data_IF_164517867801
#
_entry.id   IF_164517867801
#
_cell.length_a   1.000
_cell.length_b   1.000
_cell.length_c   1.000
_cell.angle_alpha   90.00
_cell.angle_beta   90.00
_cell.angle_gamma   90.00
#
_symmetry.space_group_name_H-M   'P 1'
#
loop_
_entity.id
_entity.type
_entity.pdbx_description
1 polymer ?
#
# COMPACT_ATOMS: atom_id res chain seq x y z
N UNK A 1 -13.10 -13.87 -31.04
CA UNK A 1 -12.63 -14.05 -29.51
C UNK A 1 -12.44 -12.61 -28.81
N UNK A 2 -13.61 -12.58 -27.66
CA UNK A 2 -13.74 -11.26 -27.44
C UNK A 2 -12.08 -11.19 -26.89
N UNK A 3 -11.47 -10.01 -26.86
CA UNK A 3 -10.29 -9.28 -25.95
C UNK A 3 -10.52 -9.09 -24.99
N UNK A 4 -9.69 -9.92 -24.43
CA UNK A 4 -9.72 -10.16 -22.48
C UNK A 4 -9.01 -8.85 -21.96
N UNK A 5 -8.69 -8.00 -22.74
CA UNK A 5 -8.07 -6.51 -22.43
C UNK A 5 -9.07 -5.42 -22.82
N UNK A 6 -9.43 -4.65 -22.08
CA UNK A 6 -10.58 -3.91 -22.38
C UNK A 6 -9.78 -2.50 -21.57
N UNK A 7 -9.87 -1.14 -22.71
CA UNK A 7 -9.37 -0.35 -22.56
C UNK A 7 -10.16 0.62 -20.75
N UNK A 8 -9.59 1.55 -20.47
CA UNK A 8 -10.43 2.17 -19.44
C UNK A 8 -9.73 3.68 -19.17
N UNK A 9 -10.38 4.34 -20.38
CA UNK A 9 -9.93 5.83 -20.22
C UNK A 9 -10.97 6.21 -19.08
N UNK A 10 -10.20 7.41 -18.67
CA UNK A 10 -10.18 8.24 -17.52
C UNK A 10 -11.52 8.95 -17.46
N UNK A 11 -12.33 9.70 -16.44
CA UNK A 11 -13.49 10.09 -16.25
C UNK A 11 -13.96 11.21 -17.28
N UNK A 12 -14.97 11.56 -17.79
CA UNK A 12 -15.37 12.54 -18.81
C UNK A 12 -15.00 13.76 -18.55
N UNK A 13 -15.52 13.99 -16.53
CA UNK A 13 -15.38 14.90 -16.28
C UNK A 13 -14.21 15.13 -15.06
N UNK A 14 -12.99 15.24 -15.68
CA UNK A 14 -11.79 15.62 -14.78
C UNK A 14 -12.02 17.04 -13.74
N UNK A 15 -12.02 16.21 -12.82
CA UNK A 15 -11.76 17.70 -11.56
C UNK A 15 -10.15 17.59 -11.07
N UNK A 16 -9.22 18.66 -11.41
CA UNK A 16 -7.94 19.01 -11.05
C UNK A 16 -8.04 18.81 -9.34
N UNK A 17 -7.00 18.14 -8.58
CA UNK A 17 -6.95 18.31 -6.97
C UNK A 17 -6.23 19.52 -6.63
N UNK A 18 -6.17 20.31 -7.25
CA UNK A 18 -5.35 22.07 -6.87
C UNK A 18 -6.63 22.67 -7.24
N UNK A 19 -7.48 23.84 -6.46
CA UNK A 19 -8.26 24.45 -6.24
C UNK A 19 -7.65 25.78 -6.97
N UNK A 20 -6.61 25.84 -7.38
CA UNK A 20 -5.87 27.18 -8.28
C UNK A 20 -5.58 26.50 -9.56
N UNK A 21 -5.86 25.33 -9.98
CA UNK A 21 -5.97 25.12 -11.80
C UNK A 21 -7.67 25.43 -12.36
N UNK A 22 -7.40 26.23 -13.53
CA UNK A 22 -8.71 26.75 -13.73
C UNK A 22 -8.99 25.92 -15.20
N UNK A 23 -7.92 25.05 -15.90
CA UNK A 23 -8.29 24.25 -16.40
C UNK A 23 -7.93 23.17 -16.05
N UNK A 24 -9.57 22.23 -16.65
CA UNK A 24 -8.94 20.57 -16.46
C UNK A 24 -8.49 19.91 -16.84
N UNK A 25 -7.37 18.60 -16.39
CA UNK A 25 -6.89 18.57 -17.22
C UNK A 25 -6.85 17.27 -18.12
N UNK A 26 -6.55 16.76 -19.58
CA UNK A 26 -6.85 16.21 -20.45
C UNK A 26 -6.43 14.77 -20.12
N UNK A 27 -7.36 13.67 -20.30
CA UNK A 27 -6.55 12.66 -20.24
C UNK A 27 -5.99 12.31 -21.32
N UNK A 28 -4.63 12.14 -21.42
CA UNK A 28 -3.60 11.31 -22.38
C UNK A 28 -3.25 10.21 -22.65
N UNK A 29 -3.87 9.21 -21.74
CA UNK A 29 -3.04 7.83 -21.20
C UNK A 29 -4.30 7.06 -21.01
N UNK A 30 -4.54 5.66 -20.91
CA UNK A 30 -5.73 4.44 -20.54
C UNK A 30 -5.03 3.60 -20.30
N UNK A 31 -5.83 3.29 -19.21
CA UNK A 31 -5.04 2.03 -18.30
C UNK A 31 -6.04 1.09 -19.44
N UNK A 32 -5.43 0.04 -19.01
CA UNK A 32 -5.65 -1.40 -19.91
C UNK A 32 -6.22 -2.58 -18.48
N UNK A 33 -7.47 -2.85 -18.50
CA UNK A 33 -7.77 -4.23 -17.78
C UNK A 33 -7.34 -5.42 -18.31
N UNK A 34 -7.05 -6.67 -17.26
CA UNK A 34 -6.75 -8.05 -17.90
C UNK A 34 -7.23 -9.18 -16.51
N UNK A 35 -7.18 -10.51 -16.78
CA UNK A 35 -8.04 -10.87 -15.58
C UNK A 35 -6.47 -12.13 -15.93
N UNK A 36 -6.07 -12.65 -14.49
CA UNK A 36 -5.96 -13.78 -14.08
C UNK A 36 -6.73 -14.99 -14.46
N UNK A 37 -6.25 -15.83 -14.92
CA UNK A 37 -6.91 -17.94 -15.18
C UNK A 37 -6.12 -18.75 -14.64
N UNK A 38 -7.16 -19.94 -14.33
CA UNK A 38 -7.17 -20.98 -14.14
C UNK A 38 -5.01 -21.58 -14.42
N UNK A 39 -4.56 -20.99 -15.67
CA UNK A 39 -3.04 -21.79 -15.46
C UNK A 39 -2.19 -20.83 -14.70
N UNK A 40 -2.53 -19.17 -14.43
CA UNK A 40 -1.98 -18.58 -13.47
C UNK A 40 -2.20 -18.93 -12.05
N UNK A 41 -3.32 -19.25 -11.53
CA UNK A 41 -3.30 -19.92 -10.35
C UNK A 41 -2.97 -21.11 -9.70
N UNK A 42 -2.71 -21.93 -10.90
CA UNK A 42 -1.76 -23.36 -11.10
C UNK A 42 -0.54 -22.94 -10.84
N UNK A 43 -0.40 -22.27 -11.94
CA UNK A 43 1.68 -21.88 -11.51
C UNK A 43 1.49 -21.52 -10.10
N UNK A 44 0.97 -20.74 -9.42
CA UNK A 44 1.17 -20.07 -8.49
C UNK A 44 1.10 -21.01 -6.70
N UNK A 45 0.23 -22.06 -7.17
CA UNK A 45 -0.12 -23.18 -5.94
C UNK A 45 0.51 -24.11 -6.30
N UNK A 46 1.34 -24.41 -7.58
CA UNK A 46 2.40 -25.45 -7.65
C UNK A 46 4.00 -24.81 -6.88
N UNK A 47 4.50 -23.52 -6.49
CA UNK A 47 5.29 -23.28 -6.12
C UNK A 47 4.67 -22.12 -4.95
N UNK A 48 4.21 -22.12 -4.33
CA UNK A 48 3.68 -21.62 -2.72
C UNK A 48 4.81 -21.81 -1.45
N UNK A 49 5.65 -23.11 -1.90
CA UNK A 49 6.58 -23.55 -0.71
C UNK A 49 7.98 -22.93 -1.16
N UNK A 50 8.00 -22.21 -1.98
CA UNK A 50 8.90 -21.29 -2.28
C UNK A 50 8.84 -19.72 -2.37
N UNK A 51 7.86 -19.18 -1.94
CA UNK A 51 7.22 -18.39 -1.38
C UNK A 51 8.00 -18.33 0.18
N UNK A 52 8.47 -16.65 0.17
CA UNK A 52 9.06 -16.40 1.86
C UNK A 52 8.07 -16.39 2.94
N UNK A 53 6.56 -15.90 2.49
CA UNK A 53 5.59 -15.61 3.41
C UNK A 53 5.31 -17.29 3.52
N UNK A 54 5.10 -18.11 2.92
CA UNK A 54 4.23 -19.81 3.29
C UNK A 54 5.69 -20.35 3.50
N UNK A 55 7.02 -20.16 2.82
CA UNK A 55 7.99 -21.14 3.96
C UNK A 55 8.51 -20.49 5.67
N UNK A 56 8.02 -20.13 5.63
CA UNK A 56 8.06 -19.07 7.22
C UNK A 56 9.65 -18.28 7.05
N UNK A 57 10.06 -17.80 6.30
CA UNK A 57 11.56 -16.96 6.24
C UNK A 57 10.93 -15.41 6.78
N UNK A 58 9.62 -15.33 6.15
CA UNK A 58 8.82 -13.63 6.82
C UNK A 58 7.85 -14.49 8.06
N UNK A 59 8.67 -14.13 9.10
CA UNK A 59 7.86 -13.69 10.67
C UNK A 59 7.14 -12.74 10.91
N UNK A 60 7.48 -11.36 10.47
CA UNK A 60 7.11 -10.23 11.17
C UNK A 60 5.48 -9.69 10.71
N UNK A 61 4.77 -9.60 11.78
CA UNK A 61 3.52 -9.10 11.00
C UNK A 61 3.82 -7.45 10.99
N UNK A 62 3.87 -7.24 9.82
CA UNK A 62 3.96 -5.75 9.35
C UNK A 62 2.78 -4.91 9.48
N UNK A 63 3.17 -3.79 9.81
CA UNK A 63 1.95 -2.64 10.00
C UNK A 63 0.53 -2.45 8.98
N UNK A 64 1.28 -2.97 7.78
CA UNK A 64 -0.11 -2.99 6.79
C UNK A 64 -0.40 -4.00 6.33
N UNK A 65 -1.76 -5.31 5.81
CA UNK A 65 -2.17 -6.59 5.52
C UNK A 65 -2.19 -6.25 4.26
N UNK A 66 -1.25 -5.94 3.40
CA UNK A 66 -1.52 -5.91 1.71
C UNK A 66 -1.00 -7.42 1.00
N UNK A 67 -2.10 -7.87 0.92
CA UNK A 67 -2.01 -9.23 0.44
C UNK A 67 -1.01 -9.54 -1.18
N UNK A 68 -0.13 -10.55 -0.70
CA UNK A 68 0.30 -10.50 -1.98
C UNK A 68 -0.38 -11.32 -3.44
N UNK A 69 -0.09 -11.84 -4.53
CA UNK A 69 -1.19 -11.97 -5.30
C UNK A 69 -1.41 -13.74 -4.39
N UNK A 70 0.00 -14.48 -4.30
CA UNK A 70 -0.26 -15.82 -3.72
C UNK A 70 -1.17 -16.11 -2.60
N UNK A 71 -0.78 -15.16 -1.73
CA UNK A 71 -2.23 -15.23 -0.56
C UNK A 71 -3.76 -14.65 -1.30
N UNK A 72 -3.26 -14.27 -2.28
CA UNK A 72 -5.10 -14.06 -2.83
C UNK A 72 -5.53 -14.94 -3.31
N UNK A 73 -5.24 -15.70 -4.15
CA UNK A 73 -5.09 -17.54 -4.78
C UNK A 73 -5.32 -18.46 -3.41
N UNK A 74 -5.08 -18.24 -2.56
CA UNK A 74 -5.10 -19.38 -1.67
C UNK A 74 -6.48 -18.82 -0.56
N UNK A 75 -6.42 -17.21 -0.01
CA UNK A 75 -7.75 -16.89 0.88
C UNK A 75 -9.11 -17.02 0.08
N UNK A 76 -8.65 -16.70 -1.63
CA UNK A 76 -10.02 -16.83 -2.32
C UNK A 76 -9.42 -17.50 -3.62
N UNK A 77 -9.56 -18.97 -2.91
CA UNK A 77 -9.58 -20.08 -3.69
C UNK A 77 -10.61 -20.77 -4.81
N UNK A 78 -11.75 -20.27 -4.50
CA UNK A 78 -13.21 -20.23 -4.95
C UNK A 78 -13.37 -19.12 -6.15
N UNK A 79 -12.48 -17.97 -6.44
CA UNK A 79 -12.40 -17.30 -7.29
C UNK A 79 -11.68 -17.64 -8.50
N UNK A 80 -12.28 -17.85 -9.74
CA UNK A 80 -11.67 -18.13 -11.14
C UNK A 80 -10.56 -17.29 -11.49
N UNK A 81 -10.94 -16.19 -11.51
CA UNK A 81 -10.45 -15.38 -12.04
C UNK A 81 -10.18 -13.91 -10.74
N UNK A 82 -9.04 -13.36 -11.08
CA UNK A 82 -8.46 -12.04 -10.09
C UNK A 82 -8.34 -10.54 -11.43
N UNK A 83 -9.09 -9.77 -11.36
CA UNK A 83 -8.50 -8.54 -11.85
C UNK A 83 -7.43 -7.85 -11.88
N UNK A 84 -6.72 -7.17 -12.85
CA UNK A 84 -5.64 -6.58 -13.22
C UNK A 84 -5.62 -5.31 -13.41
N UNK A 85 -4.93 -4.19 -13.28
CA UNK A 85 -4.64 -2.94 -14.36
C UNK A 85 -3.33 -3.16 -14.88
N UNK A 86 -2.95 -2.60 -16.06
CA UNK A 86 -2.04 -2.59 -16.75
C UNK A 86 -2.25 -0.97 -16.68
N UNK A 87 -0.73 -0.36 -16.31
CA UNK A 87 -1.14 1.04 -16.56
C UNK A 87 0.54 1.74 -16.85
N UNK A 88 -0.09 2.56 -18.07
CA UNK A 88 1.14 3.14 -18.32
C UNK A 88 2.37 3.99 -17.42
N UNK A 89 3.34 3.76 -17.58
CA UNK A 89 4.14 4.58 -16.77
C UNK A 89 4.90 5.81 -16.93
N UNK A 90 4.04 6.47 -18.69
CA UNK A 90 4.15 7.93 -18.68
C UNK A 90 4.16 7.86 -20.02
N UNK A 91 4.09 9.07 -20.69
CA UNK A 91 3.65 8.83 -21.87
C UNK A 91 4.31 8.82 -22.91
N UNK A 92 5.83 8.62 -22.43
CA UNK A 92 6.87 8.70 -23.56
C UNK A 92 7.73 7.43 -23.25
N UNK A 93 7.24 6.43 -22.76
CA UNK A 93 7.53 4.79 -22.45
C UNK A 93 6.59 3.98 -22.84
N UNK A 94 7.54 2.43 -23.20
CA UNK A 94 6.41 1.50 -23.16
C UNK A 94 6.14 0.53 -22.10
N UNK A 95 6.84 1.08 -21.20
CA UNK A 95 6.67 0.55 -19.60
C UNK A 95 5.34 0.57 -18.82
N UNK A 96 5.06 -0.63 -18.63
CA UNK A 96 3.52 -0.89 -17.87
C UNK A 96 3.74 -1.19 -16.51
N UNK A 97 3.27 -1.26 -15.79
CA UNK A 97 2.87 -1.13 -14.05
C UNK A 97 1.66 -2.46 -14.14
N UNK A 98 2.03 -3.45 -13.65
CA UNK A 98 0.77 -4.44 -13.37
C UNK A 98 0.29 -4.24 -12.06
N UNK A 99 -0.82 -3.36 -11.98
CA UNK A 99 -1.32 -3.78 -10.70
C UNK A 99 -2.30 -4.66 -10.17
N UNK A 100 -1.74 -4.86 -9.07
CA UNK A 100 -2.83 -6.41 -8.20
C UNK A 100 -2.26 -7.94 -8.57
N UNK A 101 -0.51 -7.64 -8.61
CA UNK A 101 -0.06 -9.21 -8.87
C UNK A 101 1.56 -8.69 -8.05
N UNK A 102 1.51 -8.28 -6.84
CA UNK A 102 2.44 -8.18 -5.83
C UNK A 102 2.70 -9.77 -5.53
N UNK A 103 3.72 -9.80 -5.59
CA UNK A 103 4.25 -11.55 -5.43
C UNK A 103 5.68 -11.28 -4.52
N UNK A 104 5.84 -12.52 -3.88
CA UNK A 104 7.10 -12.80 -2.90
C UNK A 104 8.04 -13.86 -3.42
N UNK A 105 7.12 -14.60 -4.49
CA UNK A 105 7.39 -15.48 -5.31
C UNK A 105 8.94 -15.39 -6.20
N UNK A 106 9.77 -16.45 -6.19
CA UNK A 106 10.80 -16.00 -7.12
C UNK A 106 10.93 -15.39 -8.76
N UNK A 107 11.44 -15.24 -9.21
CA UNK A 107 11.33 -14.53 -10.67
C UNK A 107 11.10 -15.23 -11.32
N UNK A 108 11.69 -16.58 -11.91
CA UNK A 108 11.04 -17.84 -12.62
C UNK A 108 9.49 -18.36 -12.42
N UNK A 109 8.98 -18.11 -11.49
CA UNK A 109 7.80 -18.04 -11.01
C UNK A 109 6.69 -17.08 -11.47
N UNK A 110 7.30 -15.93 -11.37
CA UNK A 110 6.84 -14.62 -12.07
C UNK A 110 6.61 -14.64 -12.92
N UNK A 111 7.47 -14.61 -13.95
CA UNK A 111 7.65 -15.09 -15.13
C UNK A 111 7.03 -15.93 -15.76
N UNK A 112 6.91 -17.56 -15.07
CA UNK A 112 5.77 -18.20 -15.58
C UNK A 112 4.29 -17.89 -15.56
N UNK A 113 4.00 -17.48 -14.22
CA UNK A 113 2.66 -16.59 -14.03
C UNK A 113 2.06 -15.81 -14.71
N UNK A 114 2.91 -14.49 -15.13
CA UNK A 114 2.71 -13.40 -16.27
C UNK A 114 2.27 -14.07 -17.30
N UNK A 115 2.96 -14.81 -17.98
CA UNK A 115 2.53 -15.24 -19.37
C UNK A 115 1.83 -16.22 -19.53
N UNK A 116 1.01 -16.80 -18.26
CA UNK A 116 -0.35 -17.25 -18.50
C UNK A 116 -1.60 -16.49 -18.91
N UNK A 117 -1.62 -15.03 -18.32
CA UNK A 117 -2.38 -14.01 -18.62
C UNK A 117 -2.49 -13.13 -19.68
N UNK A 118 -3.75 -13.19 -20.32
CA UNK A 118 -4.24 -12.87 -21.48
C UNK A 118 -3.36 -11.26 -21.84
N UNK A 119 -2.89 -10.82 -23.19
CA UNK A 119 -2.13 -10.02 -23.44
C UNK A 119 -1.01 -9.58 -22.90
N UNK A 120 -0.26 -10.73 -22.09
CA UNK A 120 0.73 -10.66 -21.01
C UNK A 120 1.86 -12.04 -21.66
N UNK A 121 1.37 -12.61 -23.10
CA UNK A 121 2.19 -13.65 -22.74
C UNK A 121 3.81 -13.61 -23.41
N UNK A 122 3.60 -12.53 -23.78
CA UNK A 122 4.94 -12.20 -24.90
C UNK A 122 5.80 -11.35 -24.00
N UNK A 123 5.12 -10.26 -22.89
CA UNK A 123 5.90 -9.35 -22.14
C UNK A 123 7.03 -9.65 -21.32
N UNK A 124 8.00 -8.57 -21.67
CA UNK A 124 9.47 -8.06 -21.12
C UNK A 124 9.43 -7.85 -19.61
N UNK A 125 9.59 -8.50 -18.38
CA UNK A 125 9.56 -8.13 -17.13
C UNK A 125 10.73 -7.50 -17.13
N UNK A 126 10.93 -5.74 -16.50
CA UNK A 126 11.88 -5.38 -16.59
C UNK A 126 12.19 -4.92 -14.85
N UNK A 127 11.44 -5.24 -14.09
CA UNK A 127 11.42 -5.56 -12.52
C UNK A 127 10.17 -6.58 -11.87
N UNK A 128 10.96 -7.39 -11.18
CA UNK A 128 10.21 -8.39 -10.79
C UNK A 128 9.37 -7.37 -9.20
N UNK A 129 8.20 -8.30 -8.81
CA UNK A 129 7.66 -8.01 -8.05
C UNK A 129 8.21 -7.86 -6.72
N UNK A 130 7.93 -7.82 -5.60
CA UNK A 130 8.95 -8.08 -4.17
C UNK A 130 8.16 -8.16 -3.04
N UNK A 131 8.30 -8.78 -2.09
CA UNK A 131 7.93 -8.48 -0.73
C UNK A 131 8.96 -7.46 0.04
N UNK A 132 8.15 -7.10 0.84
CA UNK A 132 8.63 -6.18 2.32
C UNK A 132 8.26 -6.54 3.36
N UNK A 133 9.54 -7.07 4.28
CA UNK A 133 9.42 -6.79 5.36
C UNK A 133 9.39 -5.54 6.52
N UNK A 134 9.00 -5.09 7.24
CA UNK A 134 9.02 -3.70 7.64
C UNK A 134 9.30 -3.60 9.14
N UNK A 135 10.58 -3.43 9.57
CA UNK A 135 10.71 -3.09 10.92
C UNK A 135 9.64 -1.62 11.70
N UNK A 136 8.95 -1.58 12.58
CA UNK A 136 8.52 -0.78 13.22
C UNK A 136 8.67 -0.56 14.72
N UNK A 137 9.01 0.44 15.59
CA UNK A 137 9.02 0.36 16.59
C UNK A 137 7.78 0.69 17.73
N UNK A 138 7.72 0.06 18.80
CA UNK A 138 6.43 0.22 19.45
C UNK A 138 5.89 2.05 20.02
N UNK A 139 4.78 1.92 19.10
CA UNK A 139 4.60 3.88 19.14
C UNK A 139 3.78 4.17 20.74
N UNK A 140 4.26 2.97 21.54
CA UNK A 140 4.02 3.91 22.98
C UNK A 140 5.04 3.55 23.60
N UNK A 141 5.99 3.59 23.07
CA UNK A 141 7.38 4.48 23.63
C UNK A 141 7.61 6.09 23.33
N UNK A 142 6.34 6.41 22.46
CA UNK A 142 6.38 7.90 22.76
C UNK A 142 5.62 8.71 23.22
N UNK A 143 5.69 9.67 22.94
CA UNK A 143 4.80 10.76 23.90
C UNK A 143 3.44 11.26 22.82
N UNK A 144 2.30 12.27 23.26
CA UNK A 144 1.49 12.70 22.28
C UNK A 144 2.09 13.62 21.37
N UNK A 145 3.05 14.11 21.55
CA UNK A 145 3.98 14.97 20.96
C UNK A 145 4.58 14.60 19.82
N UNK A 146 5.19 12.93 19.88
CA UNK A 146 5.91 11.78 19.02
C UNK A 146 7.20 11.62 19.46
N UNK A 147 7.67 12.50 20.24
CA UNK A 147 9.02 12.12 21.11
C UNK A 147 9.21 11.13 22.02
N UNK A 148 10.63 10.63 21.58
CA UNK A 148 10.44 8.94 22.47
C UNK A 148 10.55 9.86 24.15
N UNK A 149 10.10 9.01 25.05
CA UNK A 149 9.84 8.80 26.41
C UNK A 149 11.45 9.02 26.90
N UNK A 150 12.32 8.40 26.41
CA UNK A 150 13.84 7.92 26.62
C UNK A 150 14.40 8.25 25.90
N UNK A 151 14.45 9.15 24.91
CA UNK A 151 15.38 9.55 24.05
C UNK A 151 14.89 10.95 23.53
N UNK A 152 15.03 12.49 24.57
CA UNK A 152 14.78 13.43 24.44
C UNK A 152 14.95 13.93 23.19
N UNK A 153 14.49 14.97 22.48
CA UNK A 153 15.30 15.77 21.10
C UNK A 153 14.64 14.54 19.90
N UNK A 154 14.33 13.22 20.22
CA UNK A 154 13.97 12.32 19.62
C UNK A 154 12.73 12.24 19.10
N UNK A 155 12.49 12.34 17.72
CA UNK A 155 10.63 12.27 17.39
C UNK A 155 10.58 11.01 16.06
N UNK A 156 9.75 10.43 16.18
CA UNK A 156 9.12 8.96 15.14
C UNK A 156 7.85 9.68 14.63
N UNK A 157 8.18 9.36 13.24
CA UNK A 157 6.98 9.64 12.42
C UNK A 157 6.62 8.56 11.03
N UNK A 158 5.25 8.04 10.49
CA UNK A 158 5.65 7.43 9.88
C UNK A 158 4.91 5.87 10.02
N UNK A 159 5.93 5.33 9.16
CA UNK A 159 5.91 3.99 9.14
C UNK A 159 6.63 2.92 10.19
N UNK A 160 7.74 3.69 10.40
CA UNK A 160 8.57 3.38 11.33
C UNK A 160 7.58 3.41 13.00
N UNK A 161 6.81 4.12 12.79
CA UNK A 161 5.59 4.18 14.36
C UNK A 161 4.76 3.27 14.38
N UNK A 162 4.93 2.23 12.95
CA UNK A 162 3.47 1.20 13.00
C UNK A 162 2.66 1.82 12.02
N UNK A 163 2.65 2.72 11.30
CA UNK A 163 1.45 3.13 10.40
C UNK A 163 2.18 3.09 9.04
N UNK A 164 1.26 2.81 8.20
CA UNK A 164 1.31 2.07 6.77
C UNK A 164 0.65 3.13 5.72
N UNK A 165 -0.04 4.07 5.78
CA UNK A 165 -0.54 5.13 5.17
C UNK A 165 -0.06 6.48 4.61
N UNK A 166 -0.42 6.55 3.70
CA UNK A 166 0.92 7.80 3.07
C UNK A 166 0.32 9.03 4.35
N UNK A 167 -1.35 9.11 4.21
CA UNK A 167 -1.76 10.01 5.04
C UNK A 167 -1.48 10.36 6.37
N UNK A 168 -1.64 9.44 6.74
CA UNK A 168 -0.97 8.95 8.47
C UNK A 168 0.32 9.10 8.48
N UNK A 169 1.11 8.95 7.85
CA UNK A 169 2.69 9.62 7.53
C UNK A 169 3.06 10.51 7.36
N UNK A 170 2.37 11.14 6.08
CA UNK A 170 2.34 13.44 6.71
C UNK A 170 1.67 13.71 7.74
N UNK A 171 0.83 13.38 8.50
CA UNK A 171 0.24 13.79 9.29
C UNK A 171 1.15 13.53 10.99
N UNK A 172 1.46 12.46 10.61
CA UNK A 172 2.66 12.21 12.16
C UNK A 172 3.81 12.81 11.61
N UNK A 173 4.70 13.27 10.56
CA UNK A 173 5.50 13.98 10.27
C UNK A 173 5.60 15.19 10.30
N UNK A 174 4.36 15.91 9.91
CA UNK A 174 3.97 17.37 10.54
C UNK A 174 3.82 17.80 12.02
N UNK A 175 3.46 16.80 12.37
CA UNK A 175 3.44 17.23 14.13
C UNK A 175 4.58 16.74 14.48
N UNK A 176 5.17 16.11 14.63
CA UNK A 176 6.57 15.38 14.84
C UNK A 176 7.47 17.01 14.59
N UNK A 177 7.34 17.10 13.22
CA UNK A 177 8.46 18.32 12.52
C UNK A 177 8.47 19.30 13.38
N UNK A 178 6.97 20.18 13.82
CA UNK A 178 6.30 21.37 14.84
C UNK A 178 6.98 21.22 15.80
N UNK A 179 6.82 19.87 16.78
CA UNK A 179 7.29 19.79 17.96
C UNK A 179 8.64 19.65 17.76
N UNK A 180 9.23 19.55 17.09
CA UNK A 180 11.49 19.23 16.92
C UNK A 180 11.59 20.47 16.90
N UNK A 181 10.83 21.52 16.09
CA UNK A 181 10.68 23.08 16.41
C UNK A 181 10.11 24.03 17.39
N UNK A 182 9.05 23.42 18.20
CA UNK A 182 8.90 23.65 19.16
C UNK A 182 9.65 23.41 20.65
N UNK A 183 10.47 22.23 20.63
CA UNK A 183 11.93 21.56 21.69
C UNK A 183 12.71 22.97 21.13
N UNK A 184 13.01 22.85 19.86
CA UNK A 184 14.25 24.32 19.81
C UNK A 184 14.13 25.59 20.08
N UNK A 185 12.74 26.25 19.96
CA UNK A 185 12.37 27.52 20.32
C UNK A 185 12.35 27.68 21.63
N UNK A 186 11.86 26.59 22.57
CA UNK A 186 11.71 26.55 24.12
C UNK A 186 10.36 26.88 23.92
N UNK A 187 9.44 26.42 23.08
CA UNK A 187 8.04 26.40 23.61
C UNK A 187 7.12 25.19 23.97
N UNK A 188 6.41 24.99 24.33
CA UNK A 188 5.62 24.18 24.98
C UNK A 188 5.20 23.81 23.53
N UNK A 189 5.58 22.11 23.65
CA UNK A 189 4.89 21.04 22.49
C UNK A 189 3.13 20.95 21.89
N UNK A 190 2.96 20.83 20.60
CA UNK A 190 1.66 21.05 20.22
C UNK A 190 0.97 19.54 20.25
N UNK A 191 0.19 19.49 21.07
CA UNK A 191 -0.41 18.17 21.33
C UNK A 191 -2.09 18.26 20.92
N UNK A 192 -2.32 17.64 19.71
CA UNK A 192 -3.48 17.50 19.55
C UNK A 192 -4.67 16.72 20.30
N UNK A 193 -5.77 17.35 20.78
CA UNK A 193 -6.74 16.24 21.78
C UNK A 193 -7.53 15.52 20.30
N UNK A 194 -8.09 14.59 20.96
CA UNK A 194 -8.61 13.34 20.11
C UNK A 194 -10.24 13.66 19.76
N UNK A 195 -10.56 14.65 20.75
CA UNK A 195 -11.90 15.29 20.70
C UNK A 195 -12.01 16.33 19.35
N UNK A 196 -10.78 17.12 18.95
CA UNK A 196 -10.45 17.88 18.32
C UNK A 196 -10.13 17.98 16.78
N UNK A 197 -9.38 16.56 16.40
CA UNK A 197 -8.78 16.74 15.21
C UNK A 197 -8.92 15.11 15.02
N UNK A 198 -8.72 14.52 13.62
CA UNK A 198 -8.42 13.21 13.46
C UNK A 198 -7.14 13.26 13.51
N UNK A 199 -6.32 13.86 13.39
CA UNK A 199 -4.77 13.59 13.68
C UNK A 199 -4.47 13.27 14.88
N UNK A 200 -5.45 14.24 16.14
CA UNK A 200 -5.51 13.78 17.39
C UNK A 200 -5.56 12.52 17.85
N UNK A 201 -6.83 11.94 17.27
CA UNK A 201 -7.19 10.84 17.41
C UNK A 201 -6.44 9.37 17.11
N UNK A 202 -5.68 9.67 15.80
CA UNK A 202 -4.48 9.08 15.14
C UNK A 202 -3.34 8.65 16.12
N UNK A 203 -3.19 10.13 16.72
CA UNK A 203 -1.75 10.30 17.54
C UNK A 203 -2.01 9.50 18.82
N UNK A 204 -3.35 9.78 19.48
CA UNK A 204 -3.80 8.84 20.80
C UNK A 204 -3.36 7.37 20.44
N UNK A 205 -4.38 7.24 19.46
CA UNK A 205 -4.46 5.83 19.36
C UNK A 205 -2.91 4.82 19.39
N UNK A 206 -2.31 6.12 18.25
CA UNK A 206 -0.88 5.01 18.04
C UNK A 206 -0.15 4.92 19.64
N UNK A 207 -0.12 6.03 20.53
CA UNK A 207 0.70 6.01 21.69
C UNK A 207 -0.10 5.53 23.00
N UNK A 208 -1.16 4.85 22.86
CA UNK A 208 -2.04 4.31 23.79
C UNK A 208 -2.47 3.07 23.66
N UNK A 209 -3.00 2.65 22.28
CA UNK A 209 -2.93 1.24 22.04
C UNK A 209 -2.17 0.36 21.28
N UNK A 210 -0.75 1.20 20.68
CA UNK A 210 0.02 0.72 19.87
C UNK A 210 -0.33 0.75 18.28
N UNK A 211 -0.28 -0.50 17.73
CA UNK A 211 -0.06 -0.53 16.65
C UNK A 211 -1.69 -0.57 15.86
N UNK A 212 -1.92 0.50 14.95
CA UNK A 212 -3.29 0.50 15.03
C UNK A 212 -4.16 -0.18 13.64
N UNK A 213 -3.43 -1.31 13.19
CA UNK A 213 -4.06 -3.05 12.96
C UNK A 213 -4.72 -3.28 13.76
N UNK A 214 -4.74 -3.55 14.64
CA UNK A 214 -5.54 -4.15 15.84
C UNK A 214 -6.57 -3.49 16.34
N UNK A 215 -6.87 -2.73 16.36
CA UNK A 215 -8.00 -1.76 17.00
C UNK A 215 -8.91 -0.76 15.80
N UNK A 216 -9.11 -0.35 14.70
CA UNK A 216 -9.26 0.57 14.17
C UNK A 216 -9.62 -0.25 12.59
N UNK A 217 -10.95 -0.66 12.24
CA UNK A 217 -11.15 -0.90 11.05
C UNK A 217 -11.29 0.13 10.43
N UNK A 218 -9.98 0.01 8.95
CA UNK A 218 -9.98 0.61 7.62
C UNK A 218 -11.24 1.40 7.20
N UNK A 219 -11.67 2.53 7.35
CA UNK A 219 -12.87 2.88 6.01
C UNK A 219 -12.77 1.80 4.78
N UNK A 220 -11.60 1.29 4.56
CA UNK A 220 -11.80 0.42 3.44
C UNK A 220 -12.27 -1.13 3.74
N UNK A 221 -12.48 -1.05 4.81
CA UNK A 221 -12.62 -2.36 5.62
C UNK A 221 -14.29 -2.96 6.03
N UNK A 222 -15.45 -1.35 6.32
CA UNK A 222 -16.29 -0.91 6.36
C UNK A 222 -17.08 -1.33 5.12
N UNK A 223 -16.48 -1.36 3.76
CA UNK A 223 -17.16 -2.02 2.68
C UNK A 223 -17.22 -2.99 1.85
N UNK A 224 -16.15 -4.25 2.87
CA UNK A 224 -16.56 -5.32 2.41
C UNK A 224 -17.71 -6.12 3.22
N UNK A 225 -17.85 -5.65 4.27
CA UNK A 225 -18.84 -6.23 5.43
C UNK A 225 -20.76 -5.76 4.85
N UNK A 226 -20.77 -5.34 3.84
CA UNK A 226 -22.34 -4.51 3.07
C UNK A 226 -22.67 -5.47 1.29
#
# INVERSE_FOLDING_TARGET
SEMCIRDRPGDDRTVPFSFETDTPPENKVVCHITYTNAATKQVILDNLDRSPMYSGKIEGKGPRYCPSFEDKVVRFSDRERHQLFVEPCGEKTEEMYLQGLSSSLPEDVQLAFIHTIPGLEHAQVMRTAYAIEYDCVDPRAMKASLEFHDFPGLFGAGQFNGSSGYEEAAAQGLVAGINAAMLVLGREPLVLDRGSSYIGTLIDDLVTKGCLLYTSPSPRDRQKSR
#
